data_IF_539682491400
#
_entry.id   IF_539682491400
#
_cell.length_a   1.000
_cell.length_b   1.000
_cell.length_c   1.000
_cell.angle_alpha   90.00
_cell.angle_beta   90.00
_cell.angle_gamma   90.00
#
_symmetry.space_group_name_H-M   'P 1'
#
loop_
_entity.id
_entity.type
_entity.pdbx_description
1 polymer ?
#
# COMPACT_ATOMS: atom_id res chain seq x y z
N UNK A 1 4.47 -8.72 -11.04
CA UNK A 1 2.74 -9.34 -10.34
C UNK A 1 2.98 -10.20 -11.37
N UNK A 2 2.66 -12.09 -10.76
CA UNK A 2 2.36 -12.93 -11.80
C UNK A 2 0.90 -13.78 -11.35
N UNK A 3 0.38 -13.92 -12.27
CA UNK A 3 -0.78 -15.14 -12.53
C UNK A 3 0.48 -16.09 -13.08
N UNK A 4 0.31 -17.37 -12.34
CA UNK A 4 0.77 -17.89 -12.70
C UNK A 4 -0.62 -18.33 -13.73
N UNK A 5 -0.85 -18.18 -14.49
CA UNK A 5 -2.55 -18.62 -15.54
C UNK A 5 -1.91 -19.82 -16.40
N UNK A 6 -2.45 -19.58 -15.89
CA UNK A 6 -2.45 -20.22 -16.38
C UNK A 6 -2.48 -20.52 -17.30
N UNK A 7 -2.44 -21.46 -17.49
CA UNK A 7 -2.95 -21.40 -17.93
C UNK A 7 -3.28 -21.84 -17.98
N UNK A 8 -3.23 -21.49 -18.32
CA UNK A 8 -3.53 -21.82 -18.77
C UNK A 8 -4.38 -21.76 -18.83
N UNK A 9 -3.91 -21.49 -18.65
CA UNK A 9 -4.40 -21.24 -19.39
C UNK A 9 -4.99 -21.04 -19.79
N UNK A 10 -5.50 -20.16 -19.69
CA UNK A 10 -4.92 -20.23 -20.05
C UNK A 10 -5.90 -20.80 -20.58
N UNK A 11 -6.44 -19.77 -20.71
CA UNK A 11 -6.44 -20.30 -21.13
C UNK A 11 -6.84 -20.34 -21.40
N UNK A 12 -6.80 -20.07 -21.57
CA UNK A 12 -7.09 -20.20 -22.36
C UNK A 12 -7.68 -20.73 -22.31
N UNK A 13 -7.91 -20.67 -22.80
CA UNK A 13 -8.30 -21.12 -22.88
C UNK A 13 -7.97 -22.13 -22.76
N UNK A 14 -7.79 -21.81 -21.69
CA UNK A 14 -8.00 -22.84 -21.66
C UNK A 14 -8.56 -23.04 -22.98
N UNK A 15 -7.91 -23.39 -23.73
CA UNK A 15 -8.33 -23.28 -24.73
C UNK A 15 -8.74 -24.71 -25.48
N UNK A 16 -9.88 -24.31 -26.01
CA UNK A 16 -10.86 -25.77 -26.26
C UNK A 16 -9.98 -26.20 -27.55
N UNK A 17 -9.67 -27.22 -27.11
CA UNK A 17 -8.54 -28.26 -28.42
C UNK A 17 -9.50 -28.30 -29.70
N UNK A 18 -10.98 -28.26 -29.63
CA UNK A 18 -11.42 -28.45 -31.44
C UNK A 18 -12.09 -27.02 -31.77
N UNK A 19 -12.17 -26.03 -30.88
CA UNK A 19 -12.47 -24.70 -31.73
C UNK A 19 -11.33 -23.73 -31.49
N UNK A 20 -10.37 -23.72 -30.60
CA UNK A 20 -9.42 -23.15 -30.45
C UNK A 20 -9.57 -21.82 -29.65
N UNK A 21 -10.60 -22.05 -29.27
CA UNK A 21 -11.24 -20.89 -28.23
C UNK A 21 -11.59 -21.17 -26.41
N UNK A 22 -11.33 -20.44 -25.88
CA UNK A 22 -11.03 -20.46 -24.04
C UNK A 22 -12.24 -19.90 -23.73
N UNK A 23 -12.99 -20.76 -22.90
CA UNK A 23 -14.16 -20.68 -22.15
C UNK A 23 -13.73 -19.49 -21.20
N UNK A 24 -14.75 -18.35 -21.20
CA UNK A 24 -14.50 -17.42 -20.32
C UNK A 24 -14.46 -17.97 -18.97
N UNK A 25 -15.94 -19.17 -18.72
CA UNK A 25 -15.79 -18.82 -17.11
C UNK A 25 -14.65 -20.49 -16.84
N UNK A 26 -14.03 -20.91 -17.59
CA UNK A 26 -13.01 -21.97 -17.43
C UNK A 26 -11.50 -21.05 -17.02
N UNK A 27 -11.67 -19.75 -18.05
CA UNK A 27 -10.22 -18.78 -17.94
C UNK A 27 -10.16 -17.81 -16.48
N UNK A 28 -11.52 -17.53 -16.03
CA UNK A 28 -12.10 -16.96 -14.73
C UNK A 28 -11.22 -18.33 -13.67
N UNK A 29 -11.67 -19.10 -14.14
CA UNK A 29 -11.37 -20.12 -12.56
C UNK A 29 -10.00 -20.30 -12.22
N UNK A 30 -9.16 -20.90 -13.61
CA UNK A 30 -7.74 -21.18 -13.62
C UNK A 30 -7.02 -19.44 -13.01
N UNK A 31 -7.86 -18.76 -12.93
CA UNK A 31 -6.75 -17.09 -12.76
C UNK A 31 -7.03 -17.13 -10.99
N UNK A 32 -8.29 -17.51 -10.91
CA UNK A 32 -8.99 -17.60 -8.94
C UNK A 32 -7.44 -18.74 -8.13
N UNK A 33 -7.86 -19.75 -9.02
CA UNK A 33 -6.65 -20.62 -9.10
C UNK A 33 -4.99 -20.52 -8.78
N UNK A 34 -4.74 -19.65 -9.52
CA UNK A 34 -3.07 -19.45 -9.86
C UNK A 34 -3.58 -17.68 -8.79
N UNK A 35 -3.58 -18.23 -7.41
CA UNK A 35 -3.59 -16.24 -6.81
C UNK A 35 -2.05 -16.50 -6.34
N UNK A 36 -2.06 -15.09 -6.56
CA UNK A 36 0.08 -14.72 -6.14
C UNK A 36 -0.20 -15.38 -4.84
N UNK A 37 0.70 -16.21 -4.38
CA UNK A 37 0.89 -16.24 -2.54
C UNK A 37 1.43 -15.37 -2.24
N UNK A 38 1.19 -15.36 -0.88
CA UNK A 38 1.33 -14.09 -0.11
C UNK A 38 0.87 -12.75 -0.17
N UNK A 39 0.10 -12.70 -0.76
CA UNK A 39 -1.28 -12.01 -1.35
C UNK A 39 -0.63 -10.62 -2.11
N UNK A 40 -1.50 -9.07 -1.50
CA UNK A 40 -0.53 -8.19 -2.66
C UNK A 40 -1.16 -7.01 -1.62
N UNK A 41 -0.33 -5.80 -2.55
CA UNK A 41 -0.87 -4.58 -1.76
C UNK A 41 -0.87 -3.91 -2.61
N UNK A 42 -1.99 -2.57 -2.45
CA UNK A 42 -2.27 -1.58 -3.87
C UNK A 42 -1.63 -0.16 -3.85
N UNK A 43 -1.15 0.20 -4.64
CA UNK A 43 -0.42 1.06 -4.98
C UNK A 43 -1.21 2.10 -5.72
N UNK A 44 -1.58 3.25 -5.69
CA UNK A 44 -1.87 4.13 -6.25
C UNK A 44 -1.22 4.99 -7.27
N UNK A 45 -1.55 5.85 -7.88
CA UNK A 45 -1.11 6.43 -8.80
C UNK A 45 -0.30 7.80 -8.06
N UNK A 46 -0.79 8.34 -7.17
CA UNK A 46 -0.91 9.37 -6.07
C UNK A 46 0.60 9.38 -5.54
N UNK A 47 0.42 8.05 -4.77
CA UNK A 47 1.41 7.50 -4.10
C UNK A 47 2.98 7.88 -4.87
N UNK A 48 2.91 7.11 -6.00
CA UNK A 48 4.68 7.77 -6.50
C UNK A 48 4.44 9.17 -6.96
N UNK A 49 3.05 9.91 -6.73
CA UNK A 49 3.08 11.54 -7.12
C UNK A 49 3.86 12.23 -5.26
N UNK A 50 2.98 11.83 -4.45
CA UNK A 50 3.77 11.81 -3.24
C UNK A 50 5.43 11.37 -3.11
N UNK A 51 5.55 10.28 -3.20
CA UNK A 51 7.11 9.95 -3.07
C UNK A 51 7.89 11.03 -3.81
N UNK A 52 7.67 11.53 -4.75
CA UNK A 52 8.04 12.13 -5.11
C UNK A 52 8.60 13.83 -4.89
N UNK A 53 7.62 14.13 -3.87
CA UNK A 53 7.72 15.59 -2.94
C UNK A 53 8.43 15.18 -1.69
N UNK A 54 8.07 13.80 -1.29
CA UNK A 54 8.99 13.45 -0.11
C UNK A 54 10.17 13.33 0.04
N UNK A 55 10.81 12.39 -1.15
CA UNK A 55 12.09 11.92 -1.19
C UNK A 55 12.96 12.58 -1.80
N UNK A 56 14.17 12.75 -0.86
CA UNK A 56 15.46 13.84 -1.59
C UNK A 56 16.11 13.09 -1.49
N UNK A 57 16.69 11.95 -0.94
CA UNK A 57 17.84 11.00 -0.57
C UNK A 57 17.45 9.39 -0.26
N UNK A 58 18.00 8.76 -0.69
CA UNK A 58 17.95 7.62 -0.73
C UNK A 58 17.63 7.32 0.59
N UNK A 59 18.27 7.77 2.05
CA UNK A 59 17.70 7.72 3.17
C UNK A 59 16.38 8.16 3.44
N UNK A 60 15.89 9.21 2.82
CA UNK A 60 14.82 9.51 2.82
C UNK A 60 13.59 8.28 2.49
N UNK A 61 13.78 7.81 1.32
CA UNK A 61 13.23 6.46 0.94
C UNK A 61 12.84 5.75 1.69
N UNK A 62 13.88 5.27 2.29
CA UNK A 62 14.09 3.87 2.72
C UNK A 62 13.44 4.43 4.47
N UNK A 63 13.36 5.63 5.00
CA UNK A 63 12.32 5.95 6.10
C UNK A 63 11.12 6.07 5.65
N UNK A 64 11.15 6.41 4.37
CA UNK A 64 8.89 6.64 4.05
C UNK A 64 9.14 4.92 3.91
N UNK A 65 9.91 3.85 3.52
CA UNK A 65 9.41 3.14 3.53
C UNK A 65 9.08 1.96 4.67
N UNK A 66 9.99 2.22 5.26
CA UNK A 66 10.03 1.73 6.90
C UNK A 66 8.87 2.07 7.54
N UNK A 67 8.15 3.14 7.64
CA UNK A 67 7.38 4.10 8.21
C UNK A 67 5.75 2.98 7.25
N UNK A 68 5.97 3.57 6.27
CA UNK A 68 4.70 2.85 5.38
C UNK A 68 4.55 1.02 5.83
N UNK A 69 5.21 0.29 5.88
CA UNK A 69 5.28 -0.90 6.48
C UNK A 69 4.79 -1.11 7.60
N UNK A 70 5.12 0.28 8.45
CA UNK A 70 4.72 -0.14 9.43
C UNK A 70 2.80 -0.17 10.03
N UNK A 71 2.64 -0.44 9.08
CA UNK A 71 0.91 0.03 8.95
C UNK A 71 0.45 -1.55 8.43
N UNK A 72 -0.34 -1.72 8.65
CA UNK A 72 -0.58 -3.41 8.66
C UNK A 72 -2.42 -3.37 8.11
N UNK A 73 -2.93 -4.72 7.59
CA UNK A 73 -4.43 -4.46 8.30
C UNK A 73 -4.83 -4.60 9.28
N UNK A 74 -4.23 -4.80 10.45
CA UNK A 74 -4.00 -4.90 12.11
C UNK A 74 -3.99 -3.95 12.22
N UNK A 75 -3.40 -3.22 11.98
CA UNK A 75 -2.70 -2.15 12.49
C UNK A 75 -2.80 -0.87 11.58
N UNK A 76 -4.15 -0.11 11.92
CA UNK A 76 -4.41 1.02 10.84
C UNK A 76 -3.86 2.20 11.31
N UNK A 77 -3.65 2.05 13.01
CA UNK A 77 -3.35 3.71 13.44
C UNK A 77 -1.60 3.29 13.89
N UNK A 78 -0.69 3.83 13.37
CA UNK A 78 0.54 3.93 14.13
C UNK A 78 0.86 4.91 15.07
N UNK A 79 1.78 5.03 15.87
CA UNK A 79 2.19 5.50 16.86
C UNK A 79 3.71 5.56 16.04
N UNK A 80 4.38 6.95 15.71
CA UNK A 80 5.50 7.83 14.80
C UNK A 80 6.25 7.57 16.03
N UNK A 81 7.22 7.01 16.93
CA UNK A 81 8.42 7.64 17.64
C UNK A 81 9.86 7.94 17.00
N UNK A 82 9.94 9.08 17.20
CA UNK A 82 11.43 9.73 16.66
C UNK A 82 12.20 8.51 17.38
N UNK A 83 12.63 8.50 18.14
CA UNK A 83 13.44 7.48 19.15
C UNK A 83 13.38 6.23 18.59
N UNK A 84 12.40 5.80 18.22
CA UNK A 84 12.29 4.27 17.74
C UNK A 84 13.12 4.57 16.16
N UNK A 85 12.42 5.02 15.59
CA UNK A 85 12.71 5.20 14.15
C UNK A 85 14.20 5.49 14.13
N UNK A 86 14.82 6.41 14.83
CA UNK A 86 16.15 6.70 14.81
C UNK A 86 17.14 5.74 15.13
N UNK A 87 16.37 5.11 15.89
CA UNK A 87 17.21 3.40 16.50
C UNK A 87 17.37 2.45 15.32
N UNK A 88 16.04 2.63 14.65
CA UNK A 88 16.02 1.75 13.64
C UNK A 88 16.64 2.05 12.00
N UNK A 89 16.67 3.49 11.95
CA UNK A 89 17.38 3.32 10.55
C UNK A 89 18.85 4.16 10.87
N UNK A 90 19.14 4.69 11.61
CA UNK A 90 19.91 5.71 12.35
C UNK A 90 19.99 7.23 11.78
N UNK A 91 18.90 7.77 11.67
CA UNK A 91 18.88 8.69 10.88
C UNK A 91 18.76 9.84 12.27
N UNK A 92 19.25 10.92 11.94
CA UNK A 92 19.06 11.80 13.18
C UNK A 92 17.44 12.56 13.30
N UNK A 93 16.94 12.56 14.42
CA UNK A 93 15.95 13.10 15.04
C UNK A 93 15.21 13.96 14.06
N UNK A 94 15.77 15.44 13.84
CA UNK A 94 15.93 16.37 12.99
C UNK A 94 15.21 15.67 11.56
N UNK A 95 15.93 15.28 11.42
CA UNK A 95 15.66 14.54 9.98
C UNK A 95 14.16 14.08 9.60
N UNK A 96 14.10 12.94 10.45
CA UNK A 96 13.29 12.31 10.85
C UNK A 96 11.73 13.23 10.99
N UNK A 97 11.84 13.81 11.67
CA UNK A 97 10.87 14.80 12.08
C UNK A 97 10.47 15.27 10.57
N UNK A 98 11.37 15.89 9.72
CA UNK A 98 11.48 17.01 8.28
C UNK A 98 10.48 15.76 7.56
N UNK A 99 10.85 14.61 7.61
CA UNK A 99 10.58 13.39 6.25
C UNK A 99 9.07 13.66 6.66
N UNK A 100 8.51 12.93 7.98
CA UNK A 100 7.41 12.74 8.60
C UNK A 100 6.55 14.35 8.30
N UNK A 101 7.24 15.43 8.37
CA UNK A 101 6.49 16.45 8.21
C UNK A 101 5.87 16.62 6.49
N UNK A 102 6.72 15.87 5.69
CA UNK A 102 6.63 16.22 4.36
C UNK A 102 5.88 15.15 3.96
N UNK A 103 5.68 13.57 4.64
CA UNK A 103 4.52 12.80 4.46
C UNK A 103 3.34 13.33 4.76
N UNK A 104 2.98 14.11 5.93
CA UNK A 104 1.81 14.42 6.18
C UNK A 104 1.79 15.82 5.32
N UNK A 105 2.19 16.56 4.87
CA UNK A 105 2.15 17.50 3.77
C UNK A 105 1.26 17.24 2.24
N UNK A 106 2.33 15.88 2.36
CA UNK A 106 1.57 15.14 1.14
C UNK A 106 0.76 14.41 1.20
N UNK A 107 0.31 14.02 2.45
CA UNK A 107 -1.03 13.75 2.25
C UNK A 107 -0.89 12.56 2.14
N UNK A 108 0.19 11.98 2.24
CA UNK A 108 0.22 10.38 2.45
C UNK A 108 0.12 9.73 3.38
N UNK A 109 0.54 10.85 4.74
CA UNK A 109 -0.58 10.68 6.57
C UNK A 109 -0.97 11.44 7.30
N UNK A 110 -1.77 10.82 8.16
CA UNK A 110 -2.63 11.72 8.38
C UNK A 110 -2.79 11.91 9.83
N UNK A 111 -2.44 12.69 10.94
CA UNK A 111 -2.09 13.09 12.49
C UNK A 111 -3.57 12.30 12.70
N UNK A 112 -3.82 11.53 13.73
CA UNK A 112 -4.99 11.17 14.10
C UNK A 112 -4.67 12.00 15.65
N UNK A 113 -3.92 11.69 16.21
CA UNK A 113 -3.87 12.15 17.89
C UNK A 113 -1.89 12.35 17.94
N UNK A 114 -1.88 12.85 18.86
CA UNK A 114 -0.47 13.36 19.47
C UNK A 114 0.27 11.77 19.11
N UNK A 115 1.34 12.01 18.01
CA UNK A 115 2.31 11.09 17.67
C UNK A 115 1.22 9.91 17.09
N UNK A 116 0.19 9.93 16.71
CA UNK A 116 -0.52 8.60 15.89
C UNK A 116 -0.82 9.27 14.94
N UNK A 117 -0.70 7.84 13.62
CA UNK A 117 -1.14 8.77 12.33
C UNK A 117 -1.87 7.37 11.52
N UNK A 118 -2.54 7.66 10.82
CA UNK A 118 -2.55 7.09 9.22
C UNK A 118 -2.01 7.28 7.97
N UNK A 119 -2.38 6.29 7.14
CA UNK A 119 -1.41 5.72 6.14
C UNK A 119 -2.41 6.11 4.68
N UNK A 120 -2.79 6.89 4.30
CA UNK A 120 -3.70 7.72 3.25
C UNK A 120 -4.13 6.33 2.32
N UNK A 121 -5.61 5.75 1.96
CA UNK A 121 -5.77 4.36 1.49
C UNK A 121 -5.86 4.94 -0.02
N UNK A 122 -6.01 6.06 -0.27
CA UNK A 122 -5.94 6.35 -1.77
C UNK A 122 -4.98 6.36 -1.85
N UNK A 123 -3.68 5.81 -1.51
CA UNK A 123 -2.57 6.35 -1.88
C UNK A 123 -2.25 5.15 -1.93
N UNK A 124 -2.16 4.30 -0.71
CA UNK A 124 -1.33 2.67 -0.08
C UNK A 124 -2.07 1.88 0.47
N UNK A 125 -2.68 0.68 -0.39
CA UNK A 125 -3.52 0.06 0.93
C UNK A 125 -2.22 -1.17 1.52
N UNK A 126 -2.51 -1.48 2.38
CA UNK A 126 -1.66 -2.78 3.14
C UNK A 126 -2.54 -4.27 2.61
N UNK A 127 -1.11 -5.28 2.87
CA UNK A 127 -1.67 -6.46 2.53
C UNK A 127 -2.77 -6.91 2.82
N UNK A 128 -4.06 -7.82 2.36
CA UNK A 128 -5.13 -7.81 3.17
C UNK A 128 -6.36 -6.77 3.88
N UNK A 129 -5.62 -5.48 3.92
CA UNK A 129 -6.23 -4.49 4.19
C UNK A 129 -7.50 -4.39 3.47
N UNK A 130 -8.91 -3.78 4.18
CA UNK A 130 -10.03 -3.98 2.88
C UNK A 130 -9.82 -2.12 2.77
N UNK A 131 -9.99 -2.01 1.34
CA UNK A 131 -9.57 -0.82 0.68
C UNK A 131 -11.09 0.27 1.24
N UNK A 132 -11.82 -0.39 0.72
CA UNK A 132 -13.03 0.16 1.06
C UNK A 132 -13.58 0.95 1.99
N UNK A 133 -13.22 0.03 3.30
CA UNK A 133 -13.29 0.60 4.65
C UNK A 133 -12.22 1.39 5.10
N UNK A 134 -11.36 1.49 4.76
CA UNK A 134 -10.28 2.38 4.97
C UNK A 134 -10.29 3.61 4.43
N UNK A 135 -10.68 3.49 2.74
CA UNK A 135 -11.00 5.04 2.25
C UNK A 135 -12.23 5.55 3.15
N UNK A 136 -13.44 4.86 3.44
CA UNK A 136 -14.69 5.46 3.89
C UNK A 136 -13.95 6.28 4.96
N UNK A 137 -13.09 5.58 6.17
CA UNK A 137 -12.90 6.47 7.52
C UNK A 137 -11.44 7.29 7.20
N UNK A 138 -10.88 7.27 5.99
CA UNK A 138 -10.40 8.15 6.31
C UNK A 138 -11.19 9.56 5.65
N UNK A 139 -12.47 9.44 4.67
CA UNK A 139 -13.13 10.49 4.65
C UNK A 139 -13.63 11.70 5.72
N UNK A 140 -13.94 9.91 6.98
CA UNK A 140 -14.38 10.31 7.96
C UNK A 140 -13.73 11.56 8.84
N UNK A 141 -12.31 11.20 8.41
CA UNK A 141 -11.66 11.52 9.47
C UNK A 141 -11.04 13.47 9.06
N UNK A 142 -11.00 13.40 7.24
CA UNK A 142 -11.06 14.55 6.83
C UNK A 142 -12.25 15.77 7.10
N UNK A 143 -13.29 14.83 7.61
CA UNK A 143 -14.72 15.65 8.01
C UNK A 143 -14.26 16.14 9.20
N UNK A 144 -13.86 15.23 9.76
CA UNK A 144 -14.30 15.47 11.59
C UNK A 144 -12.70 16.73 12.09
N UNK A 145 -12.07 16.65 10.92
CA UNK A 145 -10.80 18.14 11.05
C UNK A 145 -11.26 19.25 10.31
N UNK A 146 -11.90 19.36 9.52
CA UNK A 146 -12.51 20.71 9.38
C UNK A 146 -13.42 21.32 9.72
#
# INVERSE_FOLDING_TARGET
MQFTTTKQSITHKILNETTGELEPKQFDEIVKKKRIKGGFRMIYKSYDDALLTIVKSTKDLELVIFIRDMFTYRQVEVHLSTSYLQEQTGMAKSKITEVISRMVAAELLRKVRRGVYKLNPYMYVPFRADAETLQAEWLTLIKENT
#
